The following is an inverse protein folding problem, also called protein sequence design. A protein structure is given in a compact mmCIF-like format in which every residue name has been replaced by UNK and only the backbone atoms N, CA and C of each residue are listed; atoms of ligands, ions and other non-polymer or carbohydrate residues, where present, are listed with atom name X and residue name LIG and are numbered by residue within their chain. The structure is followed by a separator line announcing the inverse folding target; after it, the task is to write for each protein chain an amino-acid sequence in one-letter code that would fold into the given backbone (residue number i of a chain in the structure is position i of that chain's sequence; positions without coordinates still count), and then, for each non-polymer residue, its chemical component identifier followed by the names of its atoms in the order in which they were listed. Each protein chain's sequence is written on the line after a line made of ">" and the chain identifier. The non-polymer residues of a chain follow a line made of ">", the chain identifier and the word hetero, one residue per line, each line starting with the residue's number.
data_IF_643935545281
#
_entry.id   IF_643935545281
#
_cell.length_a   1.000
_cell.length_b   1.000
_cell.length_c   1.000
_cell.angle_alpha   90.00
_cell.angle_beta   90.00
_cell.angle_gamma   90.00
#
_symmetry.space_group_name_H-M   'P 1'
#
loop_
_entity.id
_entity.type
_entity.pdbx_description
1 polymer ?
#
# COMPACT_ATOMS: atom_id res chain seq x y z
N UNK A 1 16.17 20.35 -28.56
CA UNK A 1 16.02 18.83 -28.39
C UNK A 1 14.96 19.01 -27.09
N UNK A 2 13.89 18.81 -26.88
CA UNK A 2 13.02 18.73 -25.31
C UNK A 2 12.38 17.44 -25.11
N UNK A 3 12.05 16.97 -24.09
CA UNK A 3 11.46 16.60 -23.46
C UNK A 3 11.56 14.71 -23.85
N UNK A 4 12.30 14.35 -22.63
CA UNK A 4 11.63 12.82 -21.97
C UNK A 4 11.70 13.07 -20.42
N UNK A 5 10.91 13.57 -19.76
CA UNK A 5 10.04 13.44 -18.65
C UNK A 5 10.61 12.86 -17.24
N UNK A 6 10.53 14.02 -15.91
CA UNK A 6 10.71 13.40 -14.90
C UNK A 6 10.12 11.92 -14.47
N UNK A 7 11.32 10.92 -14.60
CA UNK A 7 10.61 9.60 -13.97
C UNK A 7 10.19 9.81 -12.75
N UNK A 8 8.55 10.18 -12.27
CA UNK A 8 8.64 9.84 -10.97
C UNK A 8 9.16 8.49 -10.21
N UNK A 9 9.69 9.06 -8.73
CA UNK A 9 10.10 8.32 -8.27
C UNK A 9 9.34 6.46 -8.32
N UNK A 10 10.78 5.46 -8.76
CA UNK A 10 10.00 4.23 -8.83
C UNK A 10 9.48 4.09 -7.33
N UNK A 11 8.49 3.19 -6.88
CA UNK A 11 8.15 2.77 -5.94
C UNK A 11 8.92 1.90 -5.47
N UNK A 12 10.07 2.24 -4.29
CA UNK A 12 10.94 1.56 -3.78
C UNK A 12 10.12 1.06 -2.35
N UNK A 13 10.58 -0.40 -2.07
CA UNK A 13 10.14 -0.89 -0.57
C UNK A 13 10.01 -0.48 0.42
N UNK A 14 10.89 0.43 0.69
CA UNK A 14 11.24 1.37 1.72
C UNK A 14 10.19 2.69 1.59
N UNK A 15 10.54 3.17 0.77
CA UNK A 15 9.29 4.22 0.20
C UNK A 15 7.60 3.83 0.44
N UNK A 16 7.59 2.49 0.31
CA UNK A 16 5.99 1.92 0.47
C UNK A 16 5.56 1.92 2.03
N UNK A 17 7.16 0.95 2.85
CA UNK A 17 7.11 0.55 4.19
C UNK A 17 6.91 1.96 5.03
N UNK A 18 7.51 3.01 4.81
CA UNK A 18 7.53 4.31 5.24
C UNK A 18 6.61 4.70 5.74
N UNK A 19 5.61 4.96 3.98
CA UNK A 19 4.49 5.31 3.89
C UNK A 19 3.53 4.98 4.70
N UNK A 20 2.82 3.65 4.83
CA UNK A 20 2.08 2.36 5.27
C UNK A 20 2.32 2.41 6.98
N UNK A 21 3.45 2.65 7.38
CA UNK A 21 3.63 2.79 8.81
C UNK A 21 3.20 4.09 9.26
N UNK A 22 3.57 4.98 8.31
CA UNK A 22 2.80 6.59 8.65
C UNK A 22 1.81 6.65 8.77
N UNK A 23 0.71 5.92 7.95
CA UNK A 23 -0.49 5.80 7.34
C UNK A 23 -0.76 5.25 8.49
N UNK A 24 -0.44 3.83 9.25
CA UNK A 24 -1.44 3.04 10.58
C UNK A 24 -1.13 4.10 11.13
N UNK A 25 0.15 5.00 11.96
CA UNK A 25 0.14 5.52 13.04
C UNK A 25 -0.86 6.54 13.32
N UNK A 26 -1.19 7.52 12.26
CA UNK A 26 -2.08 8.47 12.29
C UNK A 26 -3.44 8.25 12.09
N UNK A 27 -4.06 6.99 11.35
CA UNK A 27 -5.24 6.08 11.56
C UNK A 27 -5.40 5.89 13.01
N UNK A 28 -4.18 5.61 13.66
CA UNK A 28 -4.44 4.80 15.55
C UNK A 28 -4.67 6.08 16.05
N UNK A 29 -4.18 7.46 15.83
CA UNK A 29 -4.03 8.67 16.60
C UNK A 29 -5.41 9.63 16.31
N UNK A 30 -6.05 9.31 15.09
CA UNK A 30 -7.19 10.02 14.51
C UNK A 30 -8.47 9.13 14.87
N UNK A 31 -8.02 7.44 15.59
CA UNK A 31 -9.25 6.59 15.88
C UNK A 31 -10.28 5.95 14.57
N UNK A 32 -9.19 6.30 13.62
CA UNK A 32 -10.07 6.02 12.10
C UNK A 32 -10.47 4.26 11.81
N UNK A 33 -11.30 4.18 11.67
CA UNK A 33 -11.76 2.78 11.21
C UNK A 33 -11.04 1.85 10.15
N UNK A 34 -10.11 2.71 9.75
CA UNK A 34 -9.60 2.08 8.60
C UNK A 34 -7.57 2.22 8.57
N UNK A 35 -7.13 1.65 9.37
CA UNK A 35 -5.79 1.33 9.44
C UNK A 35 -4.67 1.39 8.68
N UNK A 36 -4.98 0.63 7.11
CA UNK A 36 -3.79 0.84 6.49
C UNK A 36 -4.35 1.11 4.86
N UNK A 37 -3.39 1.43 4.18
CA UNK A 37 -3.90 2.55 3.02
C UNK A 37 -4.34 1.60 1.77
N UNK A 38 -5.24 1.18 1.01
CA UNK A 38 -5.95 0.58 0.09
C UNK A 38 -4.86 0.29 -1.10
N UNK A 39 -4.76 -0.61 -1.65
CA UNK A 39 -4.08 -0.39 -3.13
C UNK A 39 -4.28 0.78 -4.09
N UNK A 40 -5.41 1.24 -4.00
CA UNK A 40 -6.19 2.81 -4.66
C UNK A 40 -5.37 3.65 -4.16
N UNK A 41 -5.13 3.71 -2.69
CA UNK A 41 -4.67 5.16 -2.36
C UNK A 41 -3.47 5.04 -2.14
N UNK A 42 -2.51 4.04 -2.50
CA UNK A 42 -1.39 3.42 -2.37
C UNK A 42 -0.90 4.12 -4.24
N UNK A 43 -1.66 3.54 -5.14
CA UNK A 43 -1.67 3.81 -6.39
C UNK A 43 -1.66 5.51 -7.00
N UNK A 44 -2.43 5.95 -6.46
CA UNK A 44 -2.80 7.65 -6.48
C UNK A 44 -1.73 8.15 -6.03
N UNK A 45 -1.17 7.27 -4.60
CA UNK A 45 -0.16 8.50 -4.22
C UNK A 45 0.96 8.55 -4.77
N UNK A 46 1.69 7.03 -5.36
CA UNK A 46 2.84 7.11 -6.21
C UNK A 46 2.81 7.54 -7.40
N UNK A 47 1.51 7.26 -8.27
CA UNK A 47 1.40 7.31 -9.68
C UNK A 47 2.16 6.16 -9.91
N UNK A 48 1.67 5.14 -9.49
CA UNK A 48 2.38 3.59 -9.56
C UNK A 48 0.88 2.71 -10.28
N UNK A 49 0.91 1.39 -10.63
CA UNK A 49 -0.13 0.36 -10.92
C UNK A 49 0.39 -0.56 -9.76
N UNK A 50 -0.85 -1.23 -9.45
CA UNK A 50 -1.41 -2.70 -8.55
C UNK A 50 -0.12 -3.08 -8.82
N UNK A 51 0.20 -3.92 -9.70
CA UNK A 51 1.24 -4.81 -9.81
C UNK A 51 2.49 -4.15 -9.58
N UNK A 52 2.94 -3.20 -9.76
CA UNK A 52 4.11 -2.60 -8.96
C UNK A 52 4.23 -2.13 -7.61
N UNK A 53 3.00 -2.60 -6.49
CA UNK A 53 3.23 -2.46 -5.44
C UNK A 53 3.00 -3.75 -4.93
N UNK A 54 2.65 -4.61 -5.61
CA UNK A 54 2.71 -6.33 -5.20
C UNK A 54 4.14 -6.92 -5.41
N UNK A 55 4.75 -6.39 -6.47
CA UNK A 55 6.06 -5.88 -6.45
C UNK A 55 6.89 -6.09 -5.47
N UNK A 56 6.89 -4.75 -4.96
CA UNK A 56 7.27 -3.78 -3.85
C UNK A 56 6.87 -4.47 -2.73
N UNK A 57 5.86 -4.95 -2.11
CA UNK A 57 5.86 -5.79 -1.24
C UNK A 57 6.61 -7.08 -1.33
N UNK A 58 6.73 -8.00 -2.31
CA UNK A 58 7.14 -9.08 -2.55
C UNK A 58 9.13 -8.44 -2.54
N UNK A 59 9.28 -7.31 -2.97
CA UNK A 59 10.95 -7.45 -2.75
C UNK A 59 11.59 -6.94 -1.33
N UNK A 60 10.17 -6.86 -0.57
CA UNK A 60 10.63 -6.24 0.84
C UNK A 60 11.73 -7.11 2.04
N UNK A 61 12.41 -6.61 2.35
CA UNK A 61 13.68 -6.86 3.36
C UNK A 61 12.58 -7.29 4.64
N UNK A 62 11.96 -8.87 5.03
CA UNK A 62 11.42 -8.85 5.98
C UNK A 62 12.47 -8.72 7.19
N UNK A 63 13.67 -8.65 7.37
CA UNK A 63 14.65 -8.19 8.25
C UNK A 63 13.98 -6.67 9.18
N UNK A 64 13.78 -5.63 8.40
CA UNK A 64 13.75 -4.63 9.07
C UNK A 64 12.08 -4.27 9.14
N UNK A 65 11.48 -5.35 9.51
CA UNK A 65 9.85 -5.39 9.69
C UNK A 65 8.91 -6.14 8.38
N UNK A 66 7.60 -6.18 8.94
CA UNK A 66 6.58 -6.74 8.03
C UNK A 66 6.62 -6.30 7.11
N UNK A 67 6.06 -6.58 5.84
CA UNK A 67 5.29 -5.59 4.56
C UNK A 67 4.66 -6.41 3.61
N UNK A 68 3.19 -6.15 3.70
CA UNK A 68 2.50 -7.48 2.74
C UNK A 68 1.51 -6.60 2.29
N UNK A 69 0.95 -7.41 1.01
CA UNK A 69 -0.56 -7.16 0.59
C UNK A 69 -1.76 -8.03 1.22
N UNK A 70 -2.41 -7.30 1.32
CA UNK A 70 -3.91 -7.87 2.24
C UNK A 70 -5.19 -7.78 1.58
N UNK A 71 -5.72 -9.02 1.77
CA UNK A 71 -7.02 -8.91 1.26
C UNK A 71 -7.65 -8.15 2.76
N UNK A 72 -8.34 -6.72 2.87
CA UNK A 72 -8.51 -6.12 3.89
C UNK A 72 -10.54 -6.05 3.71
N UNK A 73 -10.74 -7.26 4.42
CA UNK A 73 -12.18 -7.18 4.66
C UNK A 73 -13.12 -6.51 5.28
N UNK A 74 -13.70 -5.59 5.26
CA UNK A 74 -14.55 -4.41 5.78
C UNK A 74 -15.60 -5.61 6.46
N UNK A 75 -15.37 -6.34 7.50
CA UNK A 75 -16.42 -7.16 7.89
C UNK A 75 -17.56 -6.92 8.45
N UNK A 76 -18.61 -5.94 7.66
CA UNK A 76 -20.33 -6.15 8.28
C UNK A 76 -20.97 -7.23 6.88
N UNK A 77 -20.80 -8.52 6.98
CA UNK A 77 -21.57 -9.47 6.52
C UNK A 77 -21.71 -9.86 5.00
N UNK A 78 -21.01 -9.86 4.28
CA UNK A 78 -20.93 -10.07 2.79
C UNK A 78 -19.58 -11.18 2.59
N UNK A 79 -19.46 -11.71 1.71
CA UNK A 79 -18.96 -13.03 0.73
C UNK A 79 -17.91 -11.77 0.34
N UNK A 80 -16.24 -11.82 0.27
CA UNK A 80 -15.90 -11.26 -0.92
C UNK A 80 -15.04 -11.98 -1.61
N UNK A 81 -15.33 -11.60 -2.69
CA UNK A 81 -14.78 -12.40 -3.87
C UNK A 81 -13.87 -11.57 -4.29
N UNK A 82 -12.36 -12.36 -5.22
CA UNK A 82 -11.71 -11.32 -5.55
C UNK A 82 -11.67 -10.30 -6.62
N UNK A 83 -13.01 -10.09 -6.81
CA UNK A 83 -12.98 -9.15 -7.82
C UNK A 83 -12.29 -7.77 -8.16
N UNK A 84 -11.73 -7.21 -6.88
CA UNK A 84 -11.89 -5.72 -7.07
C UNK A 84 -10.25 -5.43 -6.66
N UNK A 85 -9.46 -5.70 -7.00
CA UNK A 85 -7.68 -5.62 -6.47
C UNK A 85 -7.78 -4.40 -5.94
N UNK A 86 -8.17 -3.18 -6.13
CA UNK A 86 -7.95 -2.09 -5.47
C UNK A 86 -9.06 -1.83 -3.78
N UNK A 87 -9.42 -3.19 -3.85
CA UNK A 87 -9.78 -3.38 -1.84
C UNK A 87 -8.73 -3.72 -1.36
N UNK A 88 -7.94 -4.06 -1.89
CA UNK A 88 -6.79 -4.98 -0.74
C UNK A 88 -6.08 -3.75 -0.78
N UNK A 89 -5.67 -4.11 0.65
CA UNK A 89 -4.58 -3.32 1.97
C UNK A 89 -3.35 -3.57 1.25
N UNK A 90 -2.29 -2.31 2.01
CA UNK A 90 -0.79 -2.97 1.98
C UNK A 90 -0.47 -2.55 3.71
N UNK A 91 -0.39 -3.64 4.13
CA UNK A 91 -0.16 -3.78 5.94
C UNK A 91 1.30 -3.51 6.33
N UNK A 92 1.86 -2.70 6.94
CA UNK A 92 3.10 -2.77 7.55
C UNK A 92 3.23 -2.54 9.27
N UNK A 93 4.18 -3.38 9.65
CA UNK A 93 4.56 -3.02 10.95
C UNK A 93 6.19 -3.60 11.24
N UNK A 94 6.56 -2.91 12.51
CA UNK A 94 7.99 -3.27 12.82
C UNK A 94 7.57 -3.73 14.59
#
# INVERSE_FOLDING_TARGET
>A
MSNVSDIAPALTPEKLFAYVLNYTRRAEQEDSNQLYPTFRQVAKRFNVTYDQIEDACADWDNSKGYMGAVVGGQCNGGHFSYDHRGEQLVEAYQ
#
